data_IF_959769452686
#
_entry.id   IF_959769452686
#
_cell.length_a   1.000
_cell.length_b   1.000
_cell.length_c   1.000
_cell.angle_alpha   90.00
_cell.angle_beta   90.00
_cell.angle_gamma   90.00
#
_symmetry.space_group_name_H-M   'P 1'
#
loop_
_entity.id
_entity.type
_entity.pdbx_description
1 polymer ?
#
# COMPACT_ATOMS: atom_id res chain seq x y z
N UNK A 1 6.65 -0.85 -4.52
CA UNK A 1 6.42 -1.13 -3.15
C UNK A 1 5.36 -0.29 -2.13
N UNK A 2 5.67 0.90 -1.88
CA UNK A 2 4.98 1.89 -1.13
C UNK A 2 3.57 1.57 -1.02
N UNK A 3 2.93 1.30 -2.48
CA UNK A 3 1.33 1.08 -2.65
C UNK A 3 0.94 -0.23 -2.06
N UNK A 4 2.02 -1.08 -1.64
CA UNK A 4 1.93 -2.14 -1.20
C UNK A 4 1.98 -2.50 0.53
N UNK A 5 3.23 -1.39 0.77
CA UNK A 5 3.09 -0.34 2.09
C UNK A 5 1.63 -0.06 2.45
N UNK A 6 1.64 1.26 2.02
CA UNK A 6 -0.23 1.73 2.26
C UNK A 6 -1.15 0.65 2.29
N UNK A 7 -1.12 -0.33 1.56
CA UNK A 7 -2.61 -1.31 1.57
C UNK A 7 -1.87 -2.51 3.20
N UNK A 8 -1.43 -2.71 3.09
CA UNK A 8 -0.83 -3.45 4.11
C UNK A 8 -1.24 -2.83 5.63
N UNK A 9 -0.59 -1.63 6.08
CA UNK A 9 -0.60 -0.77 6.71
C UNK A 9 -1.75 -0.34 6.92
N UNK A 10 -2.90 0.27 6.16
CA UNK A 10 -4.38 0.44 6.48
C UNK A 10 -5.02 -0.88 6.86
N UNK A 11 -4.65 -1.91 6.24
CA UNK A 11 -5.61 -3.56 6.61
C UNK A 11 -4.58 -3.97 8.04
N UNK A 12 -3.54 -4.26 8.53
CA UNK A 12 -3.06 -4.80 10.03
C UNK A 12 -2.71 -4.33 10.64
N UNK A 13 -2.61 -2.80 10.53
CA UNK A 13 -2.08 -1.98 11.64
C UNK A 13 -3.22 -0.32 11.91
N UNK A 14 -3.94 -0.74 11.14
CA UNK A 14 -4.98 0.73 11.04
C UNK A 14 -4.36 2.34 10.89
N UNK A 15 -3.22 1.95 10.19
CA UNK A 15 -2.21 3.01 10.08
C UNK A 15 -2.58 3.55 8.54
N UNK A 16 -2.65 5.26 8.22
CA UNK A 16 -2.60 5.66 7.13
C UNK A 16 -1.88 6.49 6.95
N UNK A 17 -0.95 6.35 5.72
CA UNK A 17 0.08 7.72 5.51
C UNK A 17 -0.57 9.06 6.07
N UNK A 18 0.29 9.82 6.89
CA UNK A 18 -0.51 11.33 6.54
C UNK A 18 -0.52 12.41 5.89
N UNK A 19 -1.84 13.09 6.00
CA UNK A 19 -1.83 13.74 4.96
C UNK A 19 -0.93 14.59 4.78
N UNK A 20 -0.28 15.42 5.88
CA UNK A 20 0.85 16.01 5.64
C UNK A 20 2.10 15.66 4.63
N UNK A 21 2.33 14.71 5.13
CA UNK A 21 3.24 13.67 3.83
C UNK A 21 3.14 14.00 2.68
N UNK A 22 3.07 15.21 2.07
CA UNK A 22 2.70 15.37 0.58
C UNK A 22 3.76 15.20 -0.81
N UNK A 23 4.24 15.04 -0.78
CA UNK A 23 5.58 14.45 -1.20
C UNK A 23 5.08 12.93 -1.73
N UNK A 24 5.04 12.17 -0.90
CA UNK A 24 4.19 10.70 -0.77
C UNK A 24 2.82 10.26 -1.24
N UNK A 25 2.08 11.36 -1.21
CA UNK A 25 0.82 11.64 -1.91
C UNK A 25 0.98 11.83 -3.61
N UNK A 26 1.68 13.13 -3.80
CA UNK A 26 2.06 12.88 -5.32
C UNK A 26 2.70 11.81 -5.75
N UNK A 27 3.73 11.11 -5.47
CA UNK A 27 4.06 10.32 -5.61
C UNK A 27 3.32 8.99 -6.04
N UNK A 28 2.55 8.67 -4.96
CA UNK A 28 1.50 7.37 -5.44
C UNK A 28 0.66 7.98 -6.30
N UNK A 29 0.08 9.31 -6.57
CA UNK A 29 -1.25 10.01 -7.44
C UNK A 29 -0.29 9.95 -8.19
N UNK A 30 0.90 10.12 -8.58
CA UNK A 30 1.67 9.90 -9.91
C UNK A 30 1.49 8.60 -10.56
N UNK A 31 1.64 7.46 -9.84
CA UNK A 31 2.28 6.40 -9.80
C UNK A 31 0.56 5.53 -10.37
N UNK A 32 -0.52 5.97 -9.87
CA UNK A 32 -1.55 5.48 -10.03
C UNK A 32 -2.46 6.08 -11.48
N UNK A 33 -1.36 6.69 -11.79
CA UNK A 33 -2.51 7.70 -13.12
C UNK A 33 -1.20 6.48 -14.70
N UNK A 34 -0.04 5.94 -14.10
CA UNK A 34 1.01 5.25 -14.95
C UNK A 34 0.19 3.73 -15.69
N UNK A 35 -0.38 3.76 -16.60
CA UNK A 35 -0.49 2.23 -16.83
C UNK A 35 0.87 0.99 -16.31
N UNK A 36 1.81 1.52 -16.88
CA UNK A 36 2.96 0.59 -16.28
C UNK A 36 2.49 0.58 -14.85
N UNK A 37 2.51 1.23 -14.23
CA UNK A 37 1.59 0.71 -12.82
C UNK A 37 0.76 0.16 -12.70
N UNK A 38 -0.48 0.49 -13.05
CA UNK A 38 -1.71 0.05 -12.84
C UNK A 38 -2.04 -1.55 -13.53
N UNK A 39 -1.48 -1.65 -13.96
CA UNK A 39 -1.30 -2.65 -15.25
C UNK A 39 -0.72 -4.15 -14.84
N UNK A 40 0.34 -3.04 -13.75
CA UNK A 40 1.19 -4.56 -13.39
C UNK A 40 1.25 -5.01 -11.56
N UNK A 41 0.61 -3.59 -11.14
CA UNK A 41 0.73 -4.13 -9.79
C UNK A 41 -0.38 -4.87 -9.11
N UNK A 42 -0.23 -5.71 -8.47
CA UNK A 42 -1.20 -6.69 -8.12
C UNK A 42 -2.30 -5.78 -7.30
N UNK A 43 -3.05 -7.01 -7.14
CA UNK A 43 -4.89 -6.86 -6.69
C UNK A 43 -4.23 -6.55 -4.97
N UNK A 44 -5.42 -4.95 -4.45
CA UNK A 44 -5.09 -5.16 -2.61
C UNK A 44 -4.98 -6.47 -1.93
N UNK A 45 -6.30 -7.09 -2.61
CA UNK A 45 -6.23 -8.71 -2.00
C UNK A 45 -5.30 -9.53 -1.93
N UNK A 46 -4.20 -9.19 -3.35
CA UNK A 46 -3.32 -10.37 -3.33
C UNK A 46 -2.23 -9.64 -2.67
N UNK A 47 -2.12 -8.33 -2.47
CA UNK A 47 -1.57 -7.92 -1.23
C UNK A 47 -1.50 -8.07 -0.36
N UNK A 48 -2.71 -8.40 0.73
CA UNK A 48 -3.37 -8.43 2.07
C UNK A 48 -2.68 -9.99 2.09
N UNK A 49 -3.35 -10.57 1.24
CA UNK A 49 -2.87 -12.57 1.24
C UNK A 49 -1.95 -12.87 1.26
N UNK A 50 -0.55 -12.38 0.47
CA UNK A 50 0.51 -12.13 0.96
C UNK A 50 1.18 -12.46 2.55
N UNK A 51 0.87 -10.69 3.15
CA UNK A 51 1.04 -10.41 4.20
C UNK A 51 0.43 -11.14 5.17
N UNK A 52 -0.24 -11.67 4.94
CA UNK A 52 -1.48 -12.29 6.18
C UNK A 52 -0.67 -12.65 7.93
N UNK A 53 0.39 -13.74 7.09
CA UNK A 53 0.53 -14.74 8.47
C UNK A 53 1.65 -13.45 8.73
N UNK A 54 2.65 -12.81 8.05
CA UNK A 54 3.40 -11.62 8.50
C UNK A 54 3.11 -10.35 9.13
N UNK A 55 1.82 -9.97 8.84
CA UNK A 55 1.56 -8.84 9.47
C UNK A 55 0.45 -9.17 10.90
N UNK A 56 0.80 -10.50 10.92
CA UNK A 56 0.13 -10.81 12.51
C UNK A 56 1.31 -9.96 13.40
N UNK A 57 -0.36 -9.69 14.76
CA UNK A 57 1.33 -9.00 15.99
C UNK A 57 1.61 -9.88 16.28
N UNK A 58 2.85 -9.36 16.47
CA UNK A 58 4.03 -10.39 17.66
C UNK A 58 3.44 -10.06 19.15
N UNK A 59 3.00 -10.69 19.69
CA UNK A 59 2.69 -10.80 20.96
C UNK A 59 3.72 -11.14 22.23
#
# INVERSE_FOLDING_TARGET
KLHILKVVCQKYRSFEIPAEMTGVWRYLKCAYQREEFTNTCPAEREIELAYVNVAKRII
#
